data_IF_124192206867
#
_entry.id   IF_124192206867
#
_cell.length_a   1.000
_cell.length_b   1.000
_cell.length_c   1.000
_cell.angle_alpha   90.00
_cell.angle_beta   90.00
_cell.angle_gamma   90.00
#
_symmetry.space_group_name_H-M   'P 1'
#
loop_
_entity.id
_entity.type
_entity.pdbx_description
1 polymer ?
#
# COMPACT_ATOMS: atom_id res chain seq x y z
N UNK A 1 -7.88 -3.56 6.68
CA UNK A 1 -7.75 -4.34 6.40
C UNK A 1 -6.98 -5.23 8.01
N UNK A 2 -7.19 -6.14 8.48
CA UNK A 2 -6.39 -6.94 10.16
C UNK A 2 -5.01 -6.98 10.08
N UNK A 3 -4.47 -7.14 11.08
CA UNK A 3 -3.04 -7.13 11.22
C UNK A 3 -3.50 -8.04 12.49
N UNK A 4 -2.53 -9.44 13.38
CA UNK A 4 -2.59 -9.58 14.34
C UNK A 4 -4.14 -9.67 15.29
N UNK A 5 -5.03 -10.10 14.37
CA UNK A 5 -6.35 -10.56 14.50
C UNK A 5 -6.96 -9.08 14.89
N UNK A 6 -7.00 -8.04 14.96
CA UNK A 6 -7.58 -6.77 14.93
C UNK A 6 -7.85 -6.36 13.65
N UNK A 7 -8.35 -4.97 13.44
CA UNK A 7 -8.71 -4.04 12.19
C UNK A 7 -7.88 -2.95 12.89
N UNK A 8 -6.79 -3.05 11.89
CA UNK A 8 -5.51 -1.76 11.78
C UNK A 8 -6.49 -0.69 11.62
N UNK A 9 -6.13 0.53 12.67
CA UNK A 9 -6.35 1.70 12.80
C UNK A 9 -6.29 2.53 11.67
N UNK A 10 -4.98 2.28 10.84
CA UNK A 10 -4.79 3.10 9.51
C UNK A 10 -4.74 2.38 8.32
N UNK A 11 -3.58 2.25 7.65
CA UNK A 11 -3.13 0.74 6.88
C UNK A 11 -1.62 0.71 7.14
N UNK A 12 -1.85 -1.01 7.38
CA UNK A 12 -0.38 -1.54 6.96
C UNK A 12 0.88 -1.11 6.06
N UNK A 13 1.94 -0.80 5.99
CA UNK A 13 2.47 -0.19 4.96
C UNK A 13 3.03 -1.40 3.64
N UNK A 14 3.06 -2.09 4.08
CA UNK A 14 2.85 -3.76 2.80
C UNK A 14 1.33 -3.84 2.61
N UNK A 15 0.51 -3.64 3.16
CA UNK A 15 -0.69 -3.87 3.06
C UNK A 15 -1.46 -2.69 1.92
N UNK A 16 -0.72 -1.69 1.81
CA UNK A 16 -0.64 -0.23 0.80
C UNK A 16 0.17 -0.57 -0.59
N UNK A 17 1.43 -1.27 0.04
CA UNK A 17 1.70 -1.45 -1.41
C UNK A 17 0.84 -2.81 -2.01
N UNK A 18 0.52 -3.50 -1.61
CA UNK A 18 -0.22 -4.27 -2.21
C UNK A 18 -1.34 -3.69 -2.88
N UNK A 19 -2.59 -2.75 -2.26
CA UNK A 19 -3.35 -2.07 -2.55
C UNK A 19 -2.54 -1.15 -3.96
N UNK A 20 -1.78 -0.69 -3.64
CA UNK A 20 -0.72 0.27 -4.88
C UNK A 20 -0.93 -0.98 -6.27
N UNK A 21 0.10 -2.14 -6.07
CA UNK A 21 0.04 -2.96 -7.22
C UNK A 21 -1.05 -3.26 -7.82
N UNK A 22 -1.99 -3.87 -6.82
CA UNK A 22 -3.33 -4.49 -7.35
C UNK A 22 -4.30 -3.54 -8.29
N UNK A 23 -4.24 -1.85 -7.61
CA UNK A 23 -5.01 -0.71 -8.45
C UNK A 23 -4.44 -0.83 -9.86
N UNK A 24 -3.12 -0.85 -9.54
CA UNK A 24 -2.45 -0.35 -11.15
C UNK A 24 -2.52 -1.53 -12.37
N UNK A 25 -2.90 -2.70 -11.47
CA UNK A 25 -3.12 -4.22 -12.22
C UNK A 25 -4.72 -3.94 -12.64
N UNK A 26 -5.05 -3.82 -14.31
CA UNK A 26 -5.98 -3.80 -14.63
C UNK A 26 -7.12 -4.97 -14.76
N UNK A 27 -8.12 -4.91 -13.97
CA UNK A 27 -8.95 -6.04 -13.77
C UNK A 27 -8.67 -6.93 -12.34
N UNK A 28 -8.16 -6.56 -11.53
CA UNK A 28 -8.00 -6.49 -10.02
C UNK A 28 -9.37 -6.60 -9.31
N UNK A 29 -9.73 -6.93 -8.41
CA UNK A 29 -10.96 -6.20 -7.73
C UNK A 29 -10.73 -4.91 -7.17
N UNK A 30 -9.34 -4.55 -6.24
CA UNK A 30 -8.77 -3.20 -6.00
C UNK A 30 -8.73 -1.99 -7.87
N UNK A 31 -8.59 -2.64 -8.40
CA UNK A 31 -8.75 -1.71 -9.38
C UNK A 31 -10.12 -1.66 -10.03
N UNK A 32 -10.89 -2.43 -10.08
CA UNK A 32 -12.07 -2.33 -10.18
C UNK A 32 -13.03 -1.36 -9.31
N UNK A 33 -12.65 -1.68 -8.07
CA UNK A 33 -13.21 -0.79 -6.83
C UNK A 33 -12.81 0.56 -7.13
N UNK A 34 -11.85 0.95 -7.31
CA UNK A 34 -11.04 2.18 -7.98
C UNK A 34 -11.46 2.59 -9.14
N UNK A 35 -12.30 2.12 -9.78
CA UNK A 35 -12.66 2.41 -11.45
C UNK A 35 -12.65 2.02 -12.37
N UNK A 36 -11.96 0.83 -12.31
CA UNK A 36 -11.16 0.04 -13.37
C UNK A 36 -10.10 0.88 -14.15
N UNK A 37 -9.50 0.47 -15.18
CA UNK A 37 -8.73 0.64 -16.50
C UNK A 37 -7.36 0.67 -16.00
N UNK A 38 -6.17 1.61 -16.62
CA UNK A 38 -5.41 2.03 -16.46
C UNK A 38 -4.78 3.15 -15.69
N UNK A 39 -4.27 2.71 -14.40
CA UNK A 39 -3.73 3.33 -13.02
C UNK A 39 -2.33 3.67 -12.71
N UNK A 40 -1.56 4.80 -12.29
CA UNK A 40 -0.70 4.84 -11.99
C UNK A 40 -0.27 5.40 -10.43
N UNK A 41 -1.61 5.14 -10.00
CA UNK A 41 -1.42 5.60 -8.58
C UNK A 41 -3.12 5.64 -7.82
N UNK A 42 -3.26 5.55 -6.72
CA UNK A 42 -4.82 5.95 -6.01
C UNK A 42 -4.52 6.38 -4.60
N UNK A 43 -5.79 6.76 -4.12
CA UNK A 43 -6.27 7.28 -2.77
C UNK A 43 -6.76 6.47 -2.74
N UNK A 44 -7.34 5.60 -1.04
CA UNK A 44 -7.54 5.29 -0.59
C UNK A 44 -8.64 5.44 0.67
N UNK A 45 -9.27 5.16 1.16
CA UNK A 45 -9.96 5.57 2.50
C UNK A 45 -9.24 4.75 3.37
N UNK A 46 -8.86 4.41 4.36
CA UNK A 46 -8.81 3.89 6.05
C UNK A 46 -9.70 4.66 6.98
N UNK A 47 -9.65 3.74 7.99
CA UNK A 47 -10.20 4.22 9.21
C UNK A 47 -9.95 5.80 9.37
N UNK A 48 -8.78 6.28 9.51
CA UNK A 48 -8.28 7.20 10.25
C UNK A 48 -7.90 8.12 9.25
N UNK A 49 -8.46 7.90 7.99
CA UNK A 49 -8.37 8.93 6.93
C UNK A 49 -7.72 8.53 5.68
N UNK A 50 -7.07 8.68 4.86
CA UNK A 50 -6.97 8.46 3.83
C UNK A 50 -5.41 8.60 3.06
N UNK A 51 -4.72 7.45 2.31
CA UNK A 51 -3.66 7.51 1.75
C UNK A 51 -3.71 7.08 0.17
N UNK A 52 -2.66 7.90 -0.49
CA UNK A 52 -2.00 8.31 -1.68
C UNK A 52 -0.83 7.37 -2.07
N UNK A 53 -1.48 5.91 -2.88
CA UNK A 53 -0.39 5.06 -3.14
C UNK A 53 0.24 4.94 -4.99
N UNK A 54 0.81 4.68 -5.37
CA UNK A 54 1.42 4.22 -6.55
C UNK A 54 2.24 3.39 -6.53
N UNK A 55 1.90 2.58 -7.89
CA UNK A 55 2.94 1.76 -8.43
C UNK A 55 3.04 1.61 -9.84
N UNK A 56 4.14 1.21 -10.26
CA UNK A 56 4.42 0.71 -11.83
C UNK A 56 4.28 -0.59 -12.30
N UNK A 57 3.46 -1.05 -12.66
CA UNK A 57 3.00 -2.32 -13.00
C UNK A 57 2.94 -2.90 -15.02
N UNK A 58 3.97 -3.46 -15.10
CA UNK A 58 4.20 -4.16 -16.74
C UNK A 58 3.71 -5.46 -16.99
N UNK A 59 2.49 -5.24 -17.77
CA UNK A 59 2.74 -7.14 -18.30
C UNK A 59 3.72 -7.35 -19.31
N UNK A 60 4.12 -8.59 -18.81
CA UNK A 60 4.93 -9.07 -20.11
C UNK A 60 4.23 -10.65 -20.36
N UNK A 61 5.57 -11.40 -21.02
CA UNK A 61 5.28 -12.36 -21.66
C UNK A 61 4.72 -13.74 -20.49
N UNK A 62 5.73 -13.39 -19.15
CA UNK A 62 5.67 -13.88 -18.35
C UNK A 62 4.37 -13.87 -16.77
N UNK A 63 3.76 -12.83 -17.44
CA UNK A 63 2.49 -12.28 -16.29
C UNK A 63 3.08 -10.80 -16.00
N UNK A 64 2.39 -10.21 -14.96
CA UNK A 64 2.32 -9.08 -14.51
C UNK A 64 3.36 -8.69 -14.03
N UNK A 65 4.41 -7.91 -14.36
CA UNK A 65 5.77 -7.27 -13.27
C UNK A 65 5.70 -5.99 -12.25
N UNK A 66 5.57 -5.97 -10.77
CA UNK A 66 5.79 -4.31 -9.94
C UNK A 66 6.95 -3.86 -10.55
N UNK A 67 7.13 -3.00 -10.82
CA UNK A 67 8.50 -2.26 -10.89
C UNK A 67 8.97 -1.56 -9.95
N UNK A 68 7.83 -1.09 -8.95
CA UNK A 68 7.89 0.16 -8.36
C UNK A 68 6.78 0.25 -7.49
N UNK A 69 7.14 1.02 -6.30
CA UNK A 69 5.95 0.65 -5.82
C UNK A 69 6.28 2.04 -4.99
N UNK A 70 5.61 2.80 -4.75
CA UNK A 70 5.02 4.81 -4.21
C UNK A 70 4.55 4.83 -3.25
N UNK A 71 4.64 5.45 -2.09
CA UNK A 71 3.98 6.15 -1.07
C UNK A 71 4.94 7.05 -0.14
N UNK A 72 4.02 7.83 0.26
CA UNK A 72 4.63 9.03 1.35
C UNK A 72 4.66 8.85 2.21
N UNK A 73 5.47 8.81 3.49
CA UNK A 73 5.77 8.44 4.75
C UNK A 73 6.68 10.02 5.74
N UNK A 74 6.20 9.99 6.48
CA UNK A 74 7.11 10.57 7.99
C UNK A 74 7.64 9.60 9.03
N UNK A 75 8.80 10.53 9.71
CA UNK A 75 9.64 9.96 10.42
C UNK A 75 10.45 10.63 11.69
N UNK A 76 10.31 10.45 13.17
CA UNK A 76 11.08 10.63 13.84
C UNK A 76 11.66 10.16 14.94
N UNK A 77 12.59 10.32 15.37
CA UNK A 77 13.34 10.27 16.50
C UNK A 77 12.49 10.28 17.89
N UNK A 78 11.57 9.31 18.61
CA UNK A 78 10.95 8.80 19.92
C UNK A 78 11.79 8.94 21.32
N UNK A 79 12.87 8.33 21.15
CA UNK A 79 13.96 8.09 22.41
C UNK A 79 15.21 7.96 21.69
N UNK A 80 16.39 8.32 22.09
CA UNK A 80 17.70 7.88 21.96
C UNK A 80 18.42 7.41 23.04
N UNK A 81 19.31 6.16 23.16
CA UNK A 81 19.98 5.69 24.39
C UNK A 81 19.92 4.52 24.19
N UNK A 82 19.77 3.73 25.43
CA UNK A 82 19.99 1.91 25.43
C UNK A 82 18.62 1.66 25.81
N UNK A 83 18.10 0.52 25.12
CA UNK A 83 17.54 -0.41 25.90
C UNK A 83 17.85 -1.58 26.96
N UNK A 84 17.31 -1.93 27.84
CA UNK A 84 18.53 -3.12 28.70
C UNK A 84 16.91 -3.80 29.05
N UNK A 85 17.68 -5.43 29.22
CA UNK A 85 16.65 -6.25 29.70
C UNK A 85 17.10 -7.36 30.44
N UNK A 86 16.70 -8.48 31.41
CA UNK A 86 17.28 -9.09 32.59
C UNK A 86 18.10 -9.90 31.67
#
# INVERSE_FOLDING_TARGET
ALSMGKLHHAMMGTAAVAIASAACVPGTLVNLAAGGGEKESVTFGHPSGTLKVGAQAKQTEQGWVVQKAIMSRSARILMEGFVRVP
#
